data_IF_393120206805
#
_entry.id   IF_393120206805
#
_cell.length_a   1.000
_cell.length_b   1.000
_cell.length_c   1.000
_cell.angle_alpha   90.00
_cell.angle_beta   90.00
_cell.angle_gamma   90.00
#
_symmetry.space_group_name_H-M   'P 1'
#
loop_
_entity.id
_entity.type
_entity.pdbx_description
1 polymer ?
#
# COMPACT_ATOMS: atom_id res chain seq x y z
N UNK A 1 -10.30 10.58 17.65
CA UNK A 1 -10.86 11.22 16.76
C UNK A 1 -11.46 12.75 16.79
N UNK A 2 -11.18 13.39 15.46
CA UNK A 2 -11.66 14.92 15.97
C UNK A 2 -13.27 14.83 14.97
N UNK A 3 -14.24 15.44 15.08
CA UNK A 3 -15.59 15.14 14.61
C UNK A 3 -15.65 14.92 13.06
N UNK A 4 -14.69 15.81 12.22
CA UNK A 4 -14.56 15.76 11.00
C UNK A 4 -14.07 14.37 10.56
N UNK A 5 -13.67 13.41 10.90
CA UNK A 5 -12.94 12.24 10.92
C UNK A 5 -14.05 11.27 11.32
N UNK A 6 -14.82 11.09 12.42
CA UNK A 6 -15.83 10.27 12.30
C UNK A 6 -17.01 10.24 11.93
N UNK A 7 -17.15 11.79 11.19
CA UNK A 7 -18.16 12.24 9.86
C UNK A 7 -17.59 11.44 8.83
N UNK A 8 -16.87 11.88 8.64
CA UNK A 8 -15.74 10.77 6.87
C UNK A 8 -16.03 9.18 7.08
N UNK A 9 -15.91 8.97 8.50
CA UNK A 9 -16.04 7.59 8.76
C UNK A 9 -17.48 6.69 8.56
N UNK A 10 -18.44 7.42 9.19
CA UNK A 10 -19.50 7.51 8.90
C UNK A 10 -20.08 8.05 7.77
N UNK A 11 -19.78 8.47 7.24
CA UNK A 11 -19.78 8.32 5.09
C UNK A 11 -19.76 6.91 4.82
N UNK A 12 -18.26 6.84 5.09
CA UNK A 12 -17.31 5.71 4.24
C UNK A 12 -18.38 4.27 4.99
N UNK A 13 -18.90 4.35 6.33
CA UNK A 13 -19.69 3.13 6.23
C UNK A 13 -21.05 3.25 6.17
N UNK A 14 -21.15 4.28 5.62
CA UNK A 14 -22.73 4.35 5.11
C UNK A 14 -22.76 3.32 3.48
N UNK A 15 -21.68 3.37 2.58
CA UNK A 15 -21.39 2.85 1.58
C UNK A 15 -21.74 1.48 1.15
N UNK A 16 -22.36 0.98 -0.25
CA UNK A 16 -23.00 -0.27 -0.17
C UNK A 16 -21.53 -1.15 -0.79
N UNK A 17 -20.85 -1.11 -0.38
CA UNK A 17 -19.39 -1.44 -0.58
C UNK A 17 -18.34 -1.81 0.54
N UNK A 18 -17.28 -3.20 0.32
CA UNK A 18 -16.45 -2.58 1.24
C UNK A 18 -15.43 -1.75 0.56
N UNK A 19 -14.79 -1.15 1.34
CA UNK A 19 -13.69 -0.35 0.99
C UNK A 19 -12.09 -0.91 1.35
N UNK A 20 -11.71 -1.37 0.56
CA UNK A 20 -10.30 -1.90 0.89
C UNK A 20 -8.91 -0.73 1.11
N UNK A 21 -8.19 -0.67 1.83
CA UNK A 21 -6.84 0.43 1.62
C UNK A 21 -5.94 -0.49 2.42
N UNK A 22 -4.99 0.08 1.45
CA UNK A 22 -3.08 0.16 2.11
C UNK A 22 -2.50 1.68 2.34
N UNK A 23 -1.91 1.33 3.58
CA UNK A 23 -1.28 2.61 4.13
C UNK A 23 -0.64 3.57 3.44
N UNK A 24 -0.18 5.31 2.95
CA UNK A 24 0.36 5.56 2.58
C UNK A 24 1.56 6.13 3.89
N UNK A 25 2.19 7.48 3.17
CA UNK A 25 2.82 8.65 4.36
C UNK A 25 2.45 9.48 5.15
N UNK A 26 0.88 9.32 5.02
CA UNK A 26 0.72 10.38 5.55
C UNK A 26 -0.67 9.61 6.31
N UNK A 27 -0.50 8.61 6.87
CA UNK A 27 -1.47 7.86 7.91
C UNK A 27 -1.39 8.85 9.55
N UNK A 28 -2.18 8.43 10.26
CA UNK A 28 -2.23 8.43 11.89
C UNK A 28 -1.84 6.90 11.93
N UNK A 29 -0.51 6.36 12.32
CA UNK A 29 -0.17 5.37 12.69
C UNK A 29 -0.74 4.83 14.10
N UNK A 30 -0.61 5.79 15.02
CA UNK A 30 -0.92 6.00 16.42
C UNK A 30 -2.50 5.25 15.90
N UNK A 31 -3.18 5.72 15.59
CA UNK A 31 -4.53 4.89 15.67
C UNK A 31 -4.48 3.94 15.03
N UNK A 32 -4.25 4.14 13.28
CA UNK A 32 -4.05 2.89 12.48
C UNK A 32 -3.66 1.56 13.37
N UNK A 33 -2.44 1.28 13.89
CA UNK A 33 -1.83 0.66 14.81
C UNK A 33 -3.03 0.12 16.18
N UNK A 34 -3.63 0.71 16.29
CA UNK A 34 -4.57 0.61 17.94
C UNK A 34 -5.83 -0.31 17.62
N UNK A 35 -6.26 -0.13 16.13
CA UNK A 35 -7.07 -1.06 15.89
C UNK A 35 -6.46 -2.43 16.15
N UNK A 36 -7.35 -3.65 16.31
CA UNK A 36 -7.14 -5.12 16.28
C UNK A 36 -6.33 -5.63 14.97
N UNK A 37 -5.51 -6.24 14.97
CA UNK A 37 -5.23 -7.08 14.16
C UNK A 37 -6.21 -8.47 14.03
N UNK A 38 -6.90 -8.80 12.50
CA UNK A 38 -7.57 -9.76 12.37
C UNK A 38 -6.85 -10.50 11.01
N UNK A 39 -7.26 -11.49 10.93
CA UNK A 39 -7.11 -11.96 9.50
C UNK A 39 -7.91 -12.71 8.74
N UNK A 40 -7.97 -11.94 7.20
CA UNK A 40 -9.32 -12.23 6.74
C UNK A 40 -8.49 -12.21 5.57
N UNK A 41 -9.25 -12.96 4.37
CA UNK A 41 -8.81 -13.33 2.74
C UNK A 41 -7.45 -13.76 2.84
N UNK A 42 -6.77 -14.40 3.43
CA UNK A 42 -5.95 -14.60 3.15
C UNK A 42 -4.20 -13.77 3.97
N UNK A 43 -4.77 -13.05 4.40
CA UNK A 43 -3.87 -11.71 4.81
C UNK A 43 -4.28 -11.37 5.87
N UNK A 44 -3.44 -10.60 7.04
CA UNK A 44 -3.75 -9.68 8.34
C UNK A 44 -4.58 -7.97 7.80
N UNK A 45 -5.29 -7.86 8.29
CA UNK A 45 -5.81 -6.56 8.86
C UNK A 45 -6.10 -5.58 9.60
N UNK A 46 -6.24 -4.61 9.87
CA UNK A 46 -6.61 -3.59 10.78
C UNK A 46 -8.27 -3.30 10.17
N UNK A 47 -9.10 -3.91 11.35
CA UNK A 47 -10.31 -3.60 10.77
C UNK A 47 -11.18 -2.11 11.35
N UNK A 48 -11.15 -1.20 10.49
CA UNK A 48 -11.42 0.01 11.04
C UNK A 48 -12.88 -0.18 11.18
N UNK A 49 -13.66 -0.10 10.52
CA UNK A 49 -14.94 -0.21 10.35
C UNK A 49 -15.56 -1.55 9.76
N UNK A 50 -16.79 -2.28 9.48
CA UNK A 50 -17.35 -2.96 8.49
C UNK A 50 -17.05 -3.92 7.35
N UNK A 51 -17.41 -2.31 6.97
CA UNK A 51 -16.74 -2.14 5.46
C UNK A 51 -15.62 -1.51 5.56
N UNK A 52 -14.55 -0.96 5.93
CA UNK A 52 -13.50 -0.23 5.65
C UNK A 52 -12.63 -1.00 6.83
N UNK A 53 -11.25 -1.50 5.47
CA UNK A 53 -10.32 -2.50 6.09
C UNK A 53 -8.93 -2.36 5.48
N UNK A 54 -8.16 -2.53 6.42
CA UNK A 54 -7.02 -1.71 5.89
C UNK A 54 -6.28 -3.22 5.51
N UNK A 55 -5.60 -3.18 4.62
CA UNK A 55 -4.99 -4.77 4.02
C UNK A 55 -3.31 -4.23 4.62
N UNK A 56 -2.87 -5.31 5.53
CA UNK A 56 -1.52 -4.71 6.04
C UNK A 56 -0.36 -5.05 5.22
N UNK A 57 0.78 -4.36 5.05
CA UNK A 57 1.98 -4.63 4.03
C UNK A 57 2.30 -5.74 4.62
N UNK A 58 2.88 -6.63 3.62
CA UNK A 58 3.56 -7.77 3.54
C UNK A 58 2.37 -8.62 3.13
N UNK A 59 1.26 -8.54 3.07
CA UNK A 59 0.43 -10.21 2.78
C UNK A 59 -0.63 -9.75 1.50
N UNK A 60 -0.59 -11.03 1.48
CA UNK A 60 -1.28 -11.60 0.17
C UNK A 60 -3.11 -11.84 0.51
N UNK A 61 -4.14 -11.37 -0.62
CA UNK A 61 -5.21 -11.37 -0.02
C UNK A 61 -5.65 -11.86 -1.19
N UNK A 62 -6.68 -13.36 -1.33
CA UNK A 62 -7.93 -13.51 -2.32
C UNK A 62 -8.91 -12.68 -2.24
N UNK A 63 -9.73 -12.17 -3.02
CA UNK A 63 -10.74 -11.47 -3.39
C UNK A 63 -11.13 -11.62 -5.05
N UNK A 64 -12.45 -12.25 -4.61
CA UNK A 64 -13.12 -12.87 -6.41
C UNK A 64 -12.28 -13.65 -7.00
N UNK A 65 -11.20 -14.73 -6.14
CA UNK A 65 -10.59 -15.69 -7.17
C UNK A 65 -9.02 -14.89 -7.60
N UNK A 66 -9.10 -13.59 -7.55
CA UNK A 66 -7.50 -13.10 -7.89
C UNK A 66 -6.79 -12.59 -6.35
N UNK A 67 -6.03 -12.82 -6.23
CA UNK A 67 -4.49 -13.04 -5.77
C UNK A 67 -4.00 -11.11 -5.40
N UNK A 68 -3.96 -10.56 -4.76
CA UNK A 68 -3.17 -9.18 -4.55
C UNK A 68 -2.27 -9.41 -3.24
N UNK A 69 -1.56 -8.87 -3.67
CA UNK A 69 -0.05 -8.30 -2.78
C UNK A 69 -0.32 -6.87 -2.32
N UNK A 70 0.30 -7.03 -0.91
CA UNK A 70 0.17 -5.20 -0.76
C UNK A 70 1.19 -4.52 0.08
N UNK A 71 1.91 -3.22 0.14
CA UNK A 71 2.75 -2.96 0.28
C UNK A 71 2.53 -1.45 0.60
N UNK A 72 2.06 -1.22 1.47
CA UNK A 72 1.84 0.55 1.95
C UNK A 72 3.43 1.28 2.20
N UNK A 73 3.30 2.07 2.82
CA UNK A 73 4.39 3.01 2.69
C UNK A 73 5.20 4.20 2.17
N UNK A 74 5.86 4.91 2.81
CA UNK A 74 6.81 5.99 1.55
C UNK A 74 7.32 7.17 2.34
N UNK A 75 7.81 7.99 2.11
CA UNK A 75 8.87 9.16 3.02
C UNK A 75 8.07 10.62 2.59
N UNK A 76 7.92 11.09 3.96
CA UNK A 76 7.12 12.47 3.76
C UNK A 76 8.62 13.23 3.47
N UNK A 77 9.04 14.01 2.18
CA UNK A 77 9.96 15.18 1.61
C UNK A 77 9.55 16.18 2.43
N UNK A 78 8.90 16.56 3.16
CA UNK A 78 8.61 17.66 4.20
C UNK A 78 8.60 17.41 5.71
N UNK A 79 9.11 15.93 6.14
CA UNK A 79 9.04 15.50 7.52
C UNK A 79 9.84 16.81 8.17
N UNK A 80 10.83 17.28 7.71
CA UNK A 80 11.72 18.55 8.49
C UNK A 80 10.66 19.03 8.75
N UNK A 81 10.15 19.77 8.52
CA UNK A 81 8.74 20.85 9.05
C UNK A 81 7.58 20.45 10.11
N UNK A 82 7.60 18.58 10.23
CA UNK A 82 6.27 18.64 10.93
C UNK A 82 6.87 17.93 12.36
N UNK A 83 6.17 17.31 12.89
CA UNK A 83 6.08 16.52 14.79
C UNK A 83 6.16 15.46 14.53
N UNK A 84 6.83 14.74 14.73
CA UNK A 84 6.98 12.94 14.86
C UNK A 84 5.71 12.54 16.46
N UNK A 85 5.19 11.91 16.04
CA UNK A 85 3.90 11.35 16.45
C UNK A 85 2.23 12.22 16.70
N UNK A 86 2.46 13.30 15.59
CA UNK A 86 1.16 14.36 15.69
C UNK A 86 1.23 14.54 14.09
N UNK A 87 2.18 15.02 13.25
CA UNK A 87 2.21 15.05 11.62
C UNK A 87 2.97 14.44 10.64
N UNK A 88 3.92 13.28 11.59
CA UNK A 88 5.25 12.91 11.00
C UNK A 88 4.82 11.18 12.01
N UNK A 89 5.45 10.09 11.32
CA UNK A 89 5.87 9.17 11.79
C UNK A 89 6.87 8.66 11.23
N UNK A 90 7.44 7.34 12.10
CA UNK A 90 8.64 6.41 11.62
C UNK A 90 8.13 5.46 11.11
N UNK A 91 6.44 5.69 11.27
CA UNK A 91 6.14 4.16 10.80
C UNK A 91 6.04 4.34 9.68
N UNK A 92 6.00 5.50 8.69
CA UNK A 92 5.71 5.83 7.06
C UNK A 92 6.16 4.65 6.67
N UNK A 93 7.54 4.48 6.94
CA UNK A 93 8.53 3.88 6.09
C UNK A 93 8.16 2.02 6.76
N UNK A 94 8.19 1.26 6.18
CA UNK A 94 8.02 -0.27 6.55
C UNK A 94 9.41 -0.54 7.68
N UNK A 95 8.88 -1.40 8.20
CA UNK A 95 10.15 -2.14 9.37
C UNK A 95 10.58 -3.58 8.76
N UNK A 96 11.95 -3.80 9.04
CA UNK A 96 12.48 -4.99 8.80
C UNK A 96 11.44 -6.25 8.89
N UNK A 97 10.96 -6.35 9.99
CA UNK A 97 9.83 -7.58 9.99
C UNK A 97 8.63 -7.51 9.09
N UNK A 98 8.39 -6.61 8.71
CA UNK A 98 6.97 -6.24 7.63
C UNK A 98 8.09 -7.00 6.29
N UNK A 99 9.04 -6.09 6.24
CA UNK A 99 9.99 -6.59 4.81
C UNK A 99 10.60 -8.11 4.64
N UNK A 100 10.82 -8.70 5.95
CA UNK A 100 10.63 -10.04 6.25
C UNK A 100 9.53 -10.94 6.08
N UNK A 101 8.40 -10.63 6.78
CA UNK A 101 7.53 -11.20 6.29
C UNK A 101 6.23 -11.04 4.77
N UNK A 102 6.41 -10.00 4.01
CA UNK A 102 6.62 -9.87 2.56
C UNK A 102 7.04 -11.10 1.81
N UNK A 103 8.49 -11.35 2.36
CA UNK A 103 8.90 -12.20 1.15
C UNK A 103 8.78 -13.77 1.67
N UNK A 104 8.32 -13.76 2.92
CA UNK A 104 7.81 -15.25 3.67
C UNK A 104 6.53 -15.48 2.69
N UNK A 105 5.63 -14.60 2.66
CA UNK A 105 4.56 -14.37 2.26
C UNK A 105 4.75 -14.71 0.49
N UNK A 106 5.41 -13.95 -0.14
CA UNK A 106 5.32 -14.32 -1.35
C UNK A 106 6.23 -15.80 -1.86
N UNK A 107 6.95 -15.74 -0.85
CA UNK A 107 7.84 -17.30 -0.69
C UNK A 107 6.38 -18.53 -0.99
N UNK A 108 5.94 -18.35 -0.44
CA UNK A 108 4.17 -18.99 -0.35
C UNK A 108 3.35 -19.56 -1.09
N UNK A 109 3.63 -18.30 -2.15
CA UNK A 109 3.15 -18.20 -3.01
C UNK A 109 3.19 -18.33 -4.73
N UNK A 110 4.86 -18.85 -4.00
CA UNK A 110 5.86 -19.41 -5.24
C UNK A 110 6.46 -17.84 -6.52
N UNK A 111 6.08 -16.69 -5.45
CA UNK A 111 6.55 -15.95 -6.10
C UNK A 111 5.30 -15.30 -7.44
N UNK A 112 4.35 -15.96 -7.42
CA UNK A 112 3.50 -15.40 -8.22
C UNK A 112 1.71 -14.72 -7.67
N UNK A 113 1.45 -14.04 -8.06
CA UNK A 113 0.20 -13.08 -7.58
C UNK A 113 -0.35 -12.25 -8.99
N UNK A 114 -1.27 -12.33 -9.01
CA UNK A 114 -2.27 -11.43 -10.07
C UNK A 114 -2.09 -9.82 -10.11
N UNK A 115 -2.02 -9.66 -8.93
CA UNK A 115 -2.09 -8.05 -9.03
C UNK A 115 -0.82 -7.35 -7.41
N UNK A 116 -0.23 -6.51 -7.70
CA UNK A 116 0.50 -6.01 -6.72
C UNK A 116 0.22 -4.57 -6.34
N UNK A 117 -0.41 -3.81 -4.96
CA UNK A 117 -0.83 -3.23 -4.74
C UNK A 117 0.41 -2.06 -4.06
N UNK A 118 1.01 -1.07 -4.02
CA UNK A 118 1.96 -0.38 -3.16
C UNK A 118 1.57 1.50 -3.23
N UNK A 119 2.03 1.76 -2.15
CA UNK A 119 1.54 3.30 -2.12
C UNK A 119 3.48 3.93 -2.76
N UNK A 120 4.13 3.55 -2.59
CA UNK A 120 5.55 4.12 -3.08
C UNK A 120 5.67 3.36 -4.33
N UNK A 121 6.30 3.86 -5.36
CA UNK A 121 6.80 3.13 -6.63
C UNK A 121 8.45 2.06 -6.44
N UNK A 122 8.61 1.30 -7.04
CA UNK A 122 9.81 0.13 -7.39
C UNK A 122 10.36 1.03 -7.89
N UNK A 123 11.95 1.03 -7.74
CA UNK A 123 13.24 1.89 -7.88
C UNK A 123 13.65 2.43 -8.86
N UNK A 124 13.40 1.05 -10.19
CA UNK A 124 13.54 1.58 -11.62
C UNK A 124 12.41 2.25 -12.17
N UNK A 125 11.22 2.47 -12.19
CA UNK A 125 9.76 3.62 -12.10
C UNK A 125 10.04 4.89 -11.47
N UNK A 126 10.98 4.96 -10.26
CA UNK A 126 11.35 6.20 -9.69
C UNK A 126 12.38 6.98 -10.25
N UNK A 127 13.05 5.88 -11.03
CA UNK A 127 13.93 6.59 -11.78
C UNK A 127 13.52 7.14 -12.84
N UNK A 128 12.77 6.68 -13.72
CA UNK A 128 12.30 7.41 -14.91
C UNK A 128 11.06 8.41 -15.00
N UNK A 129 11.08 8.72 -13.40
CA UNK A 129 10.03 9.96 -13.17
C UNK A 129 11.11 10.76 -12.95
N UNK A 130 11.78 10.80 -11.28
CA UNK A 130 12.93 11.57 -10.74
C UNK A 130 14.41 10.87 -11.11
N UNK A 131 15.09 11.17 -11.75
CA UNK A 131 16.17 10.51 -11.65
C UNK A 131 17.10 11.02 -10.44
N UNK A 132 18.06 10.36 -10.07
CA UNK A 132 18.63 10.69 -8.82
C UNK A 132 17.68 11.13 -7.33
N UNK A 133 16.86 10.73 -7.26
CA UNK A 133 15.99 10.92 -6.37
C UNK A 133 16.38 9.77 -4.97
N UNK A 134 16.70 10.51 -3.40
CA UNK A 134 17.39 9.97 -2.16
C UNK A 134 16.43 9.17 -1.35
N UNK A 135 15.18 10.06 -0.92
CA UNK A 135 14.58 10.26 -0.16
C UNK A 135 13.70 9.07 0.60
N UNK A 136 13.46 7.76 -0.64
CA UNK A 136 12.68 6.20 -0.41
C UNK A 136 13.67 5.07 -0.37
N UNK A 137 15.14 5.09 -0.71
CA UNK A 137 15.96 3.83 -1.41
C UNK A 137 15.42 2.75 -0.95
N UNK A 138 15.71 2.87 0.68
CA UNK A 138 15.46 1.12 1.09
C UNK A 138 13.89 0.60 0.56
N UNK A 139 13.12 1.34 0.47
CA UNK A 139 11.28 0.65 0.00
C UNK A 139 11.42 0.72 -1.07
N UNK A 140 12.00 1.69 -2.02
CA UNK A 140 12.12 1.44 -3.56
C UNK A 140 12.78 0.42 -3.67
N UNK A 141 14.41 0.13 -3.23
CA UNK A 141 15.04 -1.17 -3.55
C UNK A 141 14.14 -2.38 -3.16
N UNK A 142 13.49 -2.16 -1.65
CA UNK A 142 12.55 -3.91 -2.07
C UNK A 142 11.94 -4.11 -2.61
N UNK A 143 10.70 -2.78 -3.03
CA UNK A 143 10.07 -2.89 -3.89
C UNK A 143 10.28 -3.41 -5.73
N UNK A 144 11.57 -2.75 -5.81
CA UNK A 144 12.24 -3.27 -6.75
C UNK A 144 12.70 -4.79 -7.26
N UNK A 145 12.99 -5.29 -5.82
CA UNK A 145 13.29 -6.49 -5.17
C UNK A 145 11.82 -7.51 -5.89
N UNK A 146 11.09 -7.18 -5.43
CA UNK A 146 9.49 -7.64 -5.71
C UNK A 146 9.17 -7.76 -7.18
N UNK A 147 9.40 -6.88 -7.87
CA UNK A 147 9.46 -6.01 -9.36
C UNK A 147 10.30 -7.44 -10.04
N UNK A 148 11.42 -7.57 -9.85
CA UNK A 148 12.33 -8.57 -10.26
C UNK A 148 12.44 -9.80 -9.92
N UNK A 149 11.16 -10.52 -8.74
CA UNK A 149 11.30 -11.74 -8.46
C UNK A 149 9.73 -12.34 -8.37
N UNK A 150 8.96 -11.40 -8.37
CA UNK A 150 7.35 -11.82 -8.72
C UNK A 150 6.83 -11.69 -9.99
N UNK A 151 5.98 -12.91 -10.46
CA UNK A 151 5.49 -12.44 -11.64
C UNK A 151 3.73 -12.24 -11.08
N UNK A 152 3.56 -10.86 -11.84
CA UNK A 152 2.21 -10.63 -11.99
C UNK A 152 1.98 -10.20 -13.10
N UNK A 153 0.39 -10.09 -13.38
CA UNK A 153 -0.27 -9.37 -14.46
C UNK A 153 -0.19 -8.01 -14.22
N UNK A 154 -0.26 -7.04 -13.13
CA UNK A 154 -0.39 -5.78 -13.18
C UNK A 154 0.22 -5.14 -12.51
N UNK A 155 0.66 -3.97 -11.85
CA UNK A 155 1.00 -3.65 -10.16
C UNK A 155 0.16 -1.88 -10.45
N UNK A 156 -0.41 -1.80 -9.50
CA UNK A 156 -0.42 -0.73 -9.19
C UNK A 156 -0.31 0.41 -8.06
N UNK A 157 0.51 1.95 -8.38
CA UNK A 157 0.77 2.37 -7.09
C UNK A 157 0.06 4.12 -7.21
N UNK A 158 0.52 4.42 -6.94
CA UNK A 158 0.26 6.27 -6.19
C UNK A 158 1.05 6.65 -5.96
N UNK A 159 1.21 7.66 -4.45
CA UNK A 159 1.87 8.44 -3.82
C UNK A 159 2.56 9.82 -4.96
N UNK A 160 3.12 9.79 -5.77
CA UNK A 160 3.74 10.85 -6.94
C UNK A 160 2.56 11.35 -7.36
N UNK A 161 1.06 11.82 -7.18
CA UNK A 161 -0.10 12.41 -7.99
C UNK A 161 -0.02 13.01 -9.53
N UNK A 162 0.14 11.61 -10.43
CA UNK A 162 0.22 11.70 -11.66
C UNK A 162 -0.49 10.40 -11.85
N UNK A 163 -1.09 10.71 -13.45
CA UNK A 163 -1.90 10.01 -13.94
C UNK A 163 -0.85 8.97 -15.12
N UNK A 164 0.35 7.62 -14.70
CA UNK A 164 0.93 7.54 -16.39
C UNK A 164 0.90 5.48 -16.08
N UNK A 165 1.22 5.44 -17.41
CA UNK A 165 1.79 3.92 -17.48
C UNK A 165 3.10 3.85 -17.79
N UNK A 166 3.42 2.54 -17.56
CA UNK A 166 4.72 2.44 -17.27
C UNK A 166 5.20 1.09 -18.01
N UNK A 167 6.61 0.81 -18.54
CA UNK A 167 6.86 -0.64 -18.95
C UNK A 167 6.55 -1.89 -17.98
N UNK A 168 6.18 -2.53 -17.95
CA UNK A 168 6.20 -4.25 -16.72
C UNK A 168 5.25 -4.25 -16.36
N UNK A 169 3.81 -3.83 -16.84
CA UNK A 169 2.68 -3.65 -16.30
C UNK A 169 2.46 -2.60 -15.29
N UNK A 170 3.32 -1.75 -15.07
CA UNK A 170 2.72 -0.46 -14.09
C UNK A 170 2.09 0.57 -14.19
N UNK A 171 0.67 0.93 -13.70
CA UNK A 171 0.25 1.97 -13.43
C UNK A 171 0.29 2.63 -12.42
N UNK A 172 0.91 3.99 -12.43
CA UNK A 172 0.69 5.02 -11.10
C UNK A 172 -1.05 5.59 -11.53
N UNK A 173 -1.92 5.40 -10.54
CA UNK A 173 -2.98 6.26 -10.36
C UNK A 173 -3.05 7.41 -9.70
N UNK A 174 -4.11 8.60 -9.50
CA UNK A 174 -4.26 9.17 -8.94
C UNK A 174 -5.51 9.96 -8.98
N UNK A 175 -6.63 10.38 -9.94
CA UNK A 175 -7.69 10.79 -10.11
C UNK A 175 -8.40 9.58 -10.64
N UNK A 176 -8.00 8.58 -11.64
CA UNK A 176 -8.91 7.49 -12.13
C UNK A 176 -9.17 6.63 -11.18
N UNK A 177 -9.78 5.53 -11.61
CA UNK A 177 -10.57 4.15 -10.96
C UNK A 177 -10.51 3.37 -12.57
N UNK A 178 -9.57 2.04 -11.75
CA UNK A 178 -9.80 1.30 -13.06
C UNK A 178 -10.59 0.15 -12.31
N UNK A 179 -11.09 -0.18 -13.30
CA UNK A 179 -12.45 -1.79 -12.97
C UNK A 179 -10.88 -3.35 -13.62
N UNK A 180 -11.22 -3.82 -12.61
CA UNK A 180 -10.91 -5.18 -13.00
C UNK A 180 -11.45 -5.78 -13.49
N UNK A 181 -11.98 -6.30 -14.76
CA UNK A 181 -12.58 -7.25 -15.66
C UNK A 181 -12.10 -8.49 -15.16
N UNK A 182 -12.76 -9.50 -15.04
CA UNK A 182 -12.93 -11.05 -14.92
C UNK A 182 -12.67 -11.17 -16.83
N UNK A 183 -11.58 -11.46 -17.61
CA UNK A 183 -11.19 -11.85 -18.13
C UNK A 183 -10.99 -13.79 -18.23
#
# INVERSE_FOLDING_TARGET
MNTSEEENLNYLSSLPFTILFIDGNHENFDALNSYPVEYWNGGKVHKIRNNIIHLMRGQIFTIENKTFFTMGGGHSIDKFLRKEGVSWWKEELPSEEEFSEARENLTKYDFTVDYILSHAAPEKIMNMIFPNHAPELRLNLFLQEVMDTTSYSHWYFGHLHQERTFPFNVTQLYENGIVLDDK
#
